data_IF_787591933872
#
_entry.id   IF_787591933872
#
_cell.length_a   1.000
_cell.length_b   1.000
_cell.length_c   1.000
_cell.angle_alpha   90.00
_cell.angle_beta   90.00
_cell.angle_gamma   90.00
#
_symmetry.space_group_name_H-M   'P 1'
#
loop_
_entity.id
_entity.type
_entity.pdbx_description
1 polymer ?
#
# COMPACT_ATOMS: atom_id res chain seq x y z
N UNK A 1 -32.36 -31.03 -28.27
CA UNK A 1 -31.60 -31.33 -29.27
C UNK A 1 -31.01 -30.46 -30.24
N UNK A 2 -31.99 -29.91 -31.19
CA UNK A 2 -31.60 -28.24 -32.10
C UNK A 2 -30.97 -27.43 -31.27
N UNK A 3 -31.33 -27.03 -30.48
CA UNK A 3 -30.55 -26.16 -29.43
C UNK A 3 -29.66 -26.62 -28.96
N UNK A 4 -28.69 -27.39 -28.68
CA UNK A 4 -27.54 -27.79 -27.93
C UNK A 4 -27.34 -27.81 -29.33
N UNK A 5 -27.11 -28.16 -30.17
CA UNK A 5 -26.66 -28.09 -31.85
C UNK A 5 -25.48 -26.81 -31.99
N UNK A 6 -26.54 -25.77 -31.28
CA UNK A 6 -26.33 -24.26 -31.61
C UNK A 6 -25.79 -23.47 -30.72
N UNK A 7 -25.94 -23.98 -29.33
CA UNK A 7 -24.99 -23.55 -28.03
C UNK A 7 -23.36 -23.40 -28.58
N UNK A 8 -23.28 -24.27 -29.20
CA UNK A 8 -21.58 -24.51 -29.49
C UNK A 8 -21.54 -22.99 -29.99
N UNK A 9 -22.34 -22.50 -30.94
CA UNK A 9 -21.87 -20.89 -31.68
C UNK A 9 -22.05 -19.61 -30.90
N UNK A 10 -21.59 -20.12 -29.65
CA UNK A 10 -21.98 -19.15 -28.75
C UNK A 10 -20.37 -19.15 -27.57
N UNK A 11 -19.22 -17.98 -28.05
CA UNK A 11 -18.14 -18.53 -27.80
C UNK A 11 -17.77 -17.86 -26.25
N UNK A 12 -18.18 -18.05 -25.13
CA UNK A 12 -18.96 -17.51 -23.59
C UNK A 12 -17.42 -17.28 -23.30
N UNK A 13 -16.72 -18.35 -23.13
CA UNK A 13 -15.36 -18.75 -22.57
C UNK A 13 -14.20 -17.19 -22.91
N UNK A 14 -14.76 -17.12 -24.15
CA UNK A 14 -13.56 -16.08 -25.08
C UNK A 14 -14.19 -14.48 -24.59
N UNK A 15 -15.93 -14.08 -24.62
CA UNK A 15 -16.75 -13.04 -24.56
C UNK A 15 -16.54 -12.88 -23.08
N UNK A 16 -16.06 -13.45 -21.91
CA UNK A 16 -16.18 -13.45 -20.66
C UNK A 16 -15.14 -14.09 -20.24
N UNK A 17 -13.47 -14.31 -21.09
CA UNK A 17 -12.15 -14.18 -20.59
C UNK A 17 -11.79 -12.21 -21.09
N UNK A 18 -12.06 -12.26 -22.18
CA UNK A 18 -12.07 -10.99 -21.79
C UNK A 18 -12.38 -9.76 -21.08
N UNK A 19 -13.94 -9.98 -20.90
CA UNK A 19 -14.39 -8.82 -20.09
C UNK A 19 -13.86 -8.60 -18.73
N UNK A 20 -13.52 -10.22 -18.55
CA UNK A 20 -13.27 -10.28 -16.70
C UNK A 20 -11.52 -9.73 -16.85
N UNK A 21 -10.98 -9.85 -17.70
CA UNK A 21 -9.45 -9.36 -17.56
C UNK A 21 -9.69 -7.74 -17.74
N UNK A 22 -10.49 -6.92 -18.19
CA UNK A 22 -10.84 -5.72 -18.31
C UNK A 22 -11.11 -4.92 -16.75
N UNK A 23 -11.94 -6.01 -16.08
CA UNK A 23 -12.56 -5.71 -14.86
C UNK A 23 -11.48 -5.88 -14.04
N UNK A 24 -10.75 -6.68 -14.25
CA UNK A 24 -9.44 -7.42 -13.17
C UNK A 24 -8.25 -6.11 -13.11
N UNK A 25 -7.88 -5.46 -14.32
CA UNK A 25 -6.81 -4.59 -14.27
C UNK A 25 -7.88 -3.41 -13.75
N UNK A 26 -8.69 -2.99 -14.50
CA UNK A 26 -9.18 -1.96 -13.74
C UNK A 26 -9.12 -1.83 -12.47
N UNK A 27 -9.68 -2.43 -11.66
CA UNK A 27 -10.04 -3.12 -10.30
C UNK A 27 -8.70 -2.83 -9.61
N UNK A 28 -7.54 -3.43 -10.69
CA UNK A 28 -5.85 -3.63 -9.56
C UNK A 28 -5.54 -2.11 -10.10
N UNK A 29 -5.60 -1.45 -10.98
CA UNK A 29 -5.15 0.26 -11.22
C UNK A 29 -5.98 0.99 -10.90
N UNK A 30 -7.33 0.70 -10.01
CA UNK A 30 -8.19 1.54 -8.72
C UNK A 30 -6.95 1.40 -7.39
N UNK A 31 -6.95 0.05 -7.42
CA UNK A 31 -6.13 -0.07 -6.00
C UNK A 31 -4.80 0.66 -5.95
N UNK A 32 -4.37 0.10 -7.22
CA UNK A 32 -2.55 0.98 -6.73
C UNK A 32 -2.15 2.84 -6.84
N UNK A 33 -3.95 3.32 -7.28
CA UNK A 33 -4.04 4.45 -7.05
C UNK A 33 -4.92 5.50 -6.11
N UNK A 34 -5.43 4.31 -5.09
CA UNK A 34 -6.13 4.91 -3.83
C UNK A 34 -5.52 5.76 -3.09
N UNK A 35 -4.04 5.99 -2.76
CA UNK A 35 -2.85 7.01 -2.39
C UNK A 35 -2.44 6.59 -0.95
N UNK A 36 -1.51 6.14 -0.80
CA UNK A 36 -0.81 5.77 0.17
C UNK A 36 0.35 6.87 0.67
N UNK A 37 0.26 7.72 2.14
CA UNK A 37 0.54 8.32 2.22
C UNK A 37 2.23 8.62 2.35
N UNK A 38 2.59 7.44 2.91
CA UNK A 38 3.88 6.95 3.44
C UNK A 38 4.98 7.63 2.71
N UNK A 39 5.08 7.84 1.31
CA UNK A 39 6.16 8.06 0.61
C UNK A 39 5.90 9.44 0.96
N UNK A 40 5.15 10.70 1.13
CA UNK A 40 5.49 11.68 1.12
C UNK A 40 5.92 12.29 2.66
N UNK A 41 4.97 11.27 3.33
CA UNK A 41 5.25 11.55 4.73
C UNK A 41 6.60 11.61 5.30
N UNK A 42 7.30 10.73 4.49
CA UNK A 42 8.88 10.26 4.84
C UNK A 42 9.63 11.27 4.08
N UNK A 43 9.13 11.77 2.90
CA UNK A 43 10.14 13.03 2.23
C UNK A 43 9.98 14.24 2.73
N UNK A 44 8.67 14.12 3.25
CA UNK A 44 8.04 15.87 4.21
C UNK A 44 9.17 15.15 5.67
N UNK A 45 9.29 14.62 6.26
CA UNK A 45 9.76 14.27 7.58
C UNK A 45 11.35 14.59 7.50
N UNK A 46 12.12 13.77 6.13
CA UNK A 46 13.42 13.97 6.22
C UNK A 46 14.19 15.16 5.82
N UNK A 47 13.29 15.88 4.59
CA UNK A 47 13.44 17.16 3.96
C UNK A 47 13.13 18.89 4.59
N UNK A 48 12.07 18.32 5.51
CA UNK A 48 11.72 19.94 5.57
C UNK A 48 12.24 19.63 7.65
N UNK A 49 13.55 20.38 7.81
CA UNK A 49 14.11 20.04 8.91
C UNK A 49 13.28 21.22 9.78
N UNK A 50 13.53 21.09 11.27
CA UNK A 50 13.77 22.12 12.26
C UNK A 50 12.55 22.11 13.19
N UNK A 51 12.73 22.56 14.36
CA UNK A 51 11.90 21.98 15.49
C UNK A 51 11.40 23.35 16.12
N UNK A 52 10.92 24.61 15.26
CA UNK A 52 10.31 25.31 15.26
C UNK A 52 8.64 24.86 14.93
N UNK A 53 7.98 26.42 15.81
CA UNK A 53 6.36 25.50 15.91
C UNK A 53 5.89 25.49 14.73
N UNK A 54 6.47 26.66 13.35
CA UNK A 54 5.98 26.54 12.58
C UNK A 54 6.37 25.58 11.40
N UNK A 55 7.78 24.69 11.66
CA UNK A 55 8.39 23.96 10.76
C UNK A 55 7.49 22.96 11.16
N UNK A 56 6.80 22.94 12.29
CA UNK A 56 6.12 21.26 13.05
C UNK A 56 4.81 21.50 12.12
N UNK A 57 4.35 22.48 12.35
CA UNK A 57 2.87 23.24 11.49
C UNK A 57 2.79 23.17 9.88
N UNK A 58 4.07 23.28 9.59
CA UNK A 58 4.24 23.55 7.58
C UNK A 58 4.45 21.87 7.81
N UNK A 59 5.11 20.52 8.22
CA UNK A 59 5.02 19.33 8.22
C UNK A 59 3.33 18.75 8.79
N UNK A 60 2.55 19.05 9.47
CA UNK A 60 1.68 18.54 9.68
C UNK A 60 0.54 19.06 9.13
N UNK A 61 0.53 20.81 8.26
CA UNK A 61 -0.44 20.80 7.06
C UNK A 61 0.18 20.24 5.77
N UNK A 62 1.50 20.06 5.49
CA UNK A 62 1.29 19.16 4.27
C UNK A 62 0.76 17.98 3.99
N UNK A 63 0.81 16.98 5.20
CA UNK A 63 0.24 16.09 5.10
C UNK A 63 -1.23 16.37 5.16
N UNK A 64 -2.05 16.96 6.36
CA UNK A 64 -3.26 17.06 6.45
C UNK A 64 -4.40 17.53 5.44
N UNK A 65 -3.58 18.86 4.38
CA UNK A 65 -3.98 18.96 2.96
C UNK A 65 -3.82 17.54 1.93
N UNK A 66 -2.39 16.68 1.97
CA UNK A 66 -2.98 15.57 0.97
C UNK A 66 -4.54 14.60 1.72
N UNK A 67 -4.32 14.67 2.96
CA UNK A 67 -5.63 13.50 3.49
C UNK A 67 -6.69 14.37 3.21
N UNK A 68 -6.70 15.68 3.02
CA UNK A 68 -7.89 16.22 3.01
C UNK A 68 -8.29 16.14 1.63
N UNK A 69 -7.70 16.32 0.32
CA UNK A 69 -7.97 15.77 -0.66
C UNK A 69 -8.49 14.42 -0.77
N UNK A 70 -7.76 13.70 -0.52
CA UNK A 70 -8.31 12.33 -0.27
C UNK A 70 -9.44 12.23 0.32
N UNK A 71 -9.94 12.50 1.17
CA UNK A 71 -10.89 12.82 1.89
C UNK A 71 -12.23 13.93 0.83
N UNK A 72 -11.50 14.38 0.14
CA UNK A 72 -12.03 15.16 -0.59
C UNK A 72 -12.80 14.69 -2.01
N UNK A 73 -12.17 13.55 -2.26
CA UNK A 73 -12.17 12.78 -3.71
C UNK A 73 -12.75 11.43 -3.38
N UNK A 74 -12.68 10.93 -2.08
CA UNK A 74 -12.77 9.78 -1.76
C UNK A 74 -14.61 9.92 -1.28
N UNK A 75 -15.55 11.10 -0.94
CA UNK A 75 -16.65 11.22 -0.68
C UNK A 75 -17.09 11.78 -1.99
N UNK A 76 -16.54 11.82 -2.88
CA UNK A 76 -17.22 11.97 -4.34
C UNK A 76 -17.28 10.48 -4.92
N UNK A 77 -16.60 9.82 -4.88
CA UNK A 77 -16.22 8.66 -5.32
C UNK A 77 -16.80 7.00 -4.61
N UNK A 78 -16.92 7.34 -3.65
CA UNK A 78 -17.19 6.64 -2.69
C UNK A 78 -18.56 6.70 -1.64
N UNK A 79 -19.80 5.78 -1.75
CA UNK A 79 -20.72 5.88 -1.12
C UNK A 79 -20.82 6.00 0.86
N UNK A 80 -19.53 4.66 0.85
CA UNK A 80 -19.23 4.79 2.37
C UNK A 80 -18.60 6.17 3.15
N UNK A 81 -17.72 6.91 2.16
CA UNK A 81 -17.60 8.01 2.62
C UNK A 81 -18.35 8.91 2.55
N UNK A 82 -18.96 8.99 1.40
CA UNK A 82 -20.16 10.47 1.46
C UNK A 82 -21.32 10.41 2.17
N UNK A 83 -21.29 8.90 3.00
CA UNK A 83 -22.21 8.95 4.00
C UNK A 83 -21.60 9.36 5.33
N UNK A 84 -20.39 9.57 5.69
CA UNK A 84 -19.44 9.45 6.72
C UNK A 84 -18.97 11.00 6.80
N UNK A 85 -18.91 11.85 5.63
CA UNK A 85 -18.84 13.08 5.64
C UNK A 85 -19.92 13.41 4.38
N UNK A 86 -21.24 14.08 5.10
CA UNK A 86 -22.24 14.32 4.05
C UNK A 86 -22.22 15.77 3.55
N UNK A 87 -21.60 16.63 4.68
CA UNK A 87 -21.56 18.36 4.08
C UNK A 87 -20.23 18.94 4.22
N UNK A 88 -19.85 20.09 4.07
CA UNK A 88 -18.16 20.84 4.23
C UNK A 88 -17.99 20.73 6.21
N UNK A 89 -18.81 21.19 6.55
CA UNK A 89 -19.11 21.17 8.17
C UNK A 89 -18.53 20.07 9.20
N UNK A 90 -19.10 18.60 8.51
CA UNK A 90 -18.54 17.64 8.91
C UNK A 90 -17.08 16.87 8.96
N UNK A 91 -16.43 17.68 7.50
CA UNK A 91 -14.72 17.35 7.64
C UNK A 91 -14.45 19.39 8.64
N UNK A 92 -14.61 19.76 9.11
CA UNK A 92 -14.38 20.61 9.57
C UNK A 92 -14.27 20.10 11.32
N UNK A 93 -15.42 19.58 11.53
CA UNK A 93 -15.45 18.58 12.75
C UNK A 93 -14.75 17.61 13.34
N UNK A 94 -14.56 17.16 11.29
CA UNK A 94 -13.98 15.57 11.83
C UNK A 94 -12.38 16.31 11.84
N UNK A 95 -11.80 17.36 12.01
CA UNK A 95 -10.72 17.81 11.94
C UNK A 95 -9.98 18.11 10.94
N UNK A 96 -10.17 17.60 9.03
CA UNK A 96 -9.15 17.36 8.30
C UNK A 96 -9.21 19.05 7.65
N UNK A 97 -10.36 19.94 8.49
CA UNK A 97 -10.57 21.13 7.26
C UNK A 97 -10.44 22.17 8.60
N UNK A 98 -10.01 23.46 8.28
CA UNK A 98 -10.09 24.09 9.34
C UNK A 98 -11.31 25.52 8.83
N UNK A 99 -11.98 26.01 9.78
CA UNK A 99 -12.91 27.37 9.63
C UNK A 99 -12.41 27.97 8.67
N UNK A 100 -11.60 28.64 8.69
CA UNK A 100 -10.79 29.69 7.89
C UNK A 100 -10.33 28.94 6.42
N UNK A 101 -9.91 27.82 6.56
CA UNK A 101 -9.41 26.94 5.57
C UNK A 101 -11.22 26.87 4.23
N UNK A 102 -11.64 26.08 5.21
CA UNK A 102 -13.43 26.04 4.50
C UNK A 102 -14.13 27.58 4.00
N UNK A 103 -13.74 29.05 4.13
CA UNK A 103 -14.58 30.33 3.95
C UNK A 103 -13.10 30.17 2.67
N UNK A 104 -11.95 30.04 2.66
CA UNK A 104 -11.17 30.29 1.51
C UNK A 104 -11.40 29.53 -0.11
N UNK A 105 -12.13 27.79 0.71
CA UNK A 105 -12.77 26.95 0.12
C UNK A 105 -13.63 27.65 -1.16
N UNK A 106 -14.44 28.08 0.03
CA UNK A 106 -15.93 28.63 -0.46
C UNK A 106 -15.69 30.18 -1.51
N UNK A 107 -14.62 31.05 -0.91
CA UNK A 107 -14.43 32.02 -2.14
C UNK A 107 -14.05 32.28 -3.44
N UNK A 108 -13.52 30.75 -3.32
CA UNK A 108 -13.11 29.96 -4.98
C UNK A 108 -14.71 30.25 -5.82
N UNK A 109 -14.89 30.89 -6.44
CA UNK A 109 -16.38 31.23 -7.19
C UNK A 109 -15.55 30.32 -8.65
N UNK A 110 -16.08 29.18 -8.51
CA UNK A 110 -15.74 28.03 -9.53
C UNK A 110 -17.17 27.07 -9.73
N UNK A 111 -17.61 26.22 -11.29
CA UNK A 111 -18.24 25.78 -10.77
C UNK A 111 -18.14 23.79 -10.90
N UNK A 112 -16.84 23.94 -11.14
CA UNK A 112 -16.13 22.93 -10.92
C UNK A 112 -15.92 22.56 -9.63
N UNK A 113 -15.29 20.78 -9.45
CA UNK A 113 -14.81 20.26 -8.05
C UNK A 113 -13.34 21.43 -7.65
N UNK A 114 -13.22 21.28 -6.11
CA UNK A 114 -12.59 22.20 -5.55
C UNK A 114 -11.32 21.53 -4.80
N UNK A 115 -11.02 20.28 -5.20
CA UNK A 115 -10.09 19.14 -4.30
C UNK A 115 -8.29 19.75 -4.57
N UNK A 116 -8.23 20.20 -6.15
CA UNK A 116 -6.96 20.22 -6.18
C UNK A 116 -6.49 21.75 -5.24
N UNK A 117 -7.72 22.57 -4.48
CA UNK A 117 -6.95 23.56 -4.10
C UNK A 117 -6.19 23.75 -2.54
N UNK A 118 -6.34 22.54 -1.76
CA UNK A 118 -5.42 22.04 -1.10
C UNK A 118 -4.11 21.39 -1.42
N UNK A 119 -4.02 20.52 -2.44
CA UNK A 119 -2.35 20.62 -3.08
C UNK A 119 -2.21 21.95 -3.31
N UNK A 120 -2.91 22.60 -4.22
CA UNK A 120 -2.12 24.34 -4.36
C UNK A 120 -1.77 24.99 -3.11
N UNK A 121 -2.42 24.40 -2.00
CA UNK A 121 -1.72 25.16 -0.19
C UNK A 121 -0.80 24.64 0.30
N UNK A 122 -0.78 23.21 -0.50
CA UNK A 122 0.06 22.43 0.33
C UNK A 122 1.79 22.62 -0.43
N UNK A 123 1.36 22.76 -2.01
CA UNK A 123 2.74 23.34 -2.44
C UNK A 123 3.24 24.75 -2.61
N UNK A 124 2.33 25.72 -2.03
CA UNK A 124 2.47 27.09 -2.14
C UNK A 124 3.18 26.76 0.25
N UNK A 125 2.98 25.92 0.72
CA UNK A 125 3.62 26.39 2.14
C UNK A 125 5.36 25.50 1.87
N UNK A 126 5.09 24.37 1.24
CA UNK A 126 7.18 23.86 0.04
C UNK A 126 7.49 25.22 0.14
N UNK A 127 7.00 25.80 -0.50
CA UNK A 127 7.76 27.11 -1.66
C UNK A 127 8.04 28.39 -0.29
N UNK A 128 7.05 28.41 0.81
CA UNK A 128 7.34 29.15 1.95
C UNK A 128 8.84 28.46 3.26
N UNK A 129 8.41 27.40 3.36
CA UNK A 129 9.18 26.97 4.27
C UNK A 129 11.01 26.82 3.56
N UNK A 130 11.06 26.65 2.24
CA UNK A 130 12.42 26.89 1.45
C UNK A 130 12.58 28.48 1.52
N UNK A 131 11.44 29.34 0.92
CA UNK A 131 12.19 30.85 1.81
C UNK A 131 12.42 31.17 3.58
N UNK A 132 11.74 30.42 4.43
CA UNK A 132 11.95 30.74 5.82
C UNK A 132 13.54 29.48 6.27
N UNK A 133 13.87 29.00 5.25
CA UNK A 133 15.36 28.29 5.53
C UNK A 133 14.96 27.07 5.86
N UNK A 134 13.60 26.72 6.07
CA UNK A 134 13.24 24.99 6.98
C UNK A 134 13.67 24.16 5.77
N UNK A 135 13.95 24.49 4.44
CA UNK A 135 14.26 23.24 3.43
C UNK A 135 15.61 23.49 3.22
N UNK A 136 16.53 23.10 3.26
CA UNK A 136 18.11 23.31 2.82
C UNK A 136 18.47 23.38 1.42
N UNK A 137 17.85 23.04 0.73
CA UNK A 137 18.12 22.53 -1.00
C UNK A 137 17.08 22.81 -1.57
N UNK A 138 17.03 23.46 -2.76
CA UNK A 138 16.33 24.08 -4.09
C UNK A 138 15.72 21.94 -4.70
N UNK A 139 16.78 21.18 -4.76
CA UNK A 139 16.23 19.52 -4.78
C UNK A 139 15.60 18.71 -4.30
N UNK A 140 15.71 19.44 -2.72
CA UNK A 140 14.81 19.12 -1.78
C UNK A 140 13.04 19.35 -1.54
N UNK A 141 12.94 20.84 -1.59
CA UNK A 141 11.57 21.22 -2.24
C UNK A 141 11.21 20.57 -3.53
N UNK A 142 12.13 20.26 -4.31
CA UNK A 142 10.97 19.60 -5.80
C UNK A 142 10.75 18.29 -5.62
N UNK A 143 11.54 17.71 -4.32
CA UNK A 143 11.19 16.39 -4.02
C UNK A 143 9.96 16.12 -3.30
N UNK A 144 10.00 17.04 -2.61
CA UNK A 144 8.58 17.22 -1.86
C UNK A 144 7.58 17.44 -2.36
N UNK A 145 7.67 18.63 -3.49
CA UNK A 145 6.79 18.83 -4.36
C UNK A 145 6.32 17.87 -5.57
N UNK A 146 7.35 17.04 -5.62
CA UNK A 146 6.71 15.96 -6.80
C UNK A 146 6.29 14.51 -6.07
N UNK A 147 6.08 14.15 -4.68
CA UNK A 147 5.30 13.23 -3.96
C UNK A 147 4.30 14.31 -3.95
N UNK A 148 4.07 15.30 -3.62
CA UNK A 148 2.55 15.81 -3.42
C UNK A 148 2.25 15.94 -4.93
N UNK A 149 2.97 16.11 -6.12
CA UNK A 149 2.24 15.66 -7.31
C UNK A 149 1.72 14.39 -7.65
N UNK A 150 2.70 13.91 -7.29
CA UNK A 150 2.49 11.82 -7.28
C UNK A 150 1.11 11.36 -6.78
N UNK A 151 0.97 11.73 -5.69
CA UNK A 151 -0.22 11.51 -4.91
C UNK A 151 -1.66 12.00 -5.56
N UNK A 152 -1.46 13.59 -5.30
CA UNK A 152 -2.28 14.29 -6.78
C UNK A 152 -2.89 13.64 -7.45
N UNK A 153 -2.08 12.75 -8.85
CA UNK A 153 -1.75 12.18 -9.84
C UNK A 153 -2.63 11.22 -9.72
N UNK A 154 -2.37 10.24 -8.72
CA UNK A 154 -3.11 8.93 -7.71
C UNK A 154 -4.62 9.12 -7.65
N UNK A 155 -4.91 10.02 -7.26
CA UNK A 155 -6.04 10.16 -6.67
C UNK A 155 -7.01 10.64 -7.69
N UNK A 156 -6.36 11.74 -8.67
CA UNK A 156 -6.85 12.43 -10.30
C UNK A 156 -7.37 10.54 -10.84
N UNK A 157 -6.71 9.68 -10.90
CA UNK A 157 -6.72 8.64 -11.90
C UNK A 157 -7.99 7.71 -11.05
N UNK A 158 -8.38 7.87 -9.96
CA UNK A 158 -9.80 7.40 -9.25
C UNK A 158 -11.35 8.61 -9.83
N UNK A 159 -11.08 9.87 -9.92
CA UNK A 159 -11.64 10.35 -10.89
C UNK A 159 -11.84 9.85 -12.24
N UNK A 160 -10.69 9.44 -12.99
CA UNK A 160 -10.92 9.27 -14.19
C UNK A 160 -11.75 8.45 -14.36
N UNK A 161 -11.41 6.99 -13.54
CA UNK A 161 -12.24 5.58 -13.12
C UNK A 161 -13.38 6.00 -13.20
N UNK A 162 -13.77 6.21 -11.99
CA UNK A 162 -15.21 7.17 -11.88
C UNK A 162 -16.23 7.65 -12.58
N UNK A 163 -16.18 8.49 -13.50
CA UNK A 163 -15.98 9.33 -14.27
C UNK A 163 -16.47 8.81 -15.73
N UNK A 164 -15.08 7.47 -16.54
CA UNK A 164 -15.21 6.74 -17.10
C UNK A 164 -15.01 5.50 -16.72
N UNK A 165 -16.41 5.14 -16.70
CA UNK A 165 -17.18 3.50 -16.31
C UNK A 165 -16.45 2.64 -17.63
N UNK A 166 -16.95 1.33 -17.73
CA UNK A 166 -16.99 0.81 -18.96
C UNK A 166 -17.70 0.62 -19.43
N UNK A 167 -18.19 0.80 -20.91
CA UNK A 167 -19.12 1.40 -21.37
C UNK A 167 -20.66 0.22 -21.74
N UNK A 168 -21.30 0.58 -21.15
CA UNK A 168 -22.53 0.05 -20.10
C UNK A 168 -22.98 -1.42 -21.13
N UNK A 169 -23.07 -1.01 -22.49
CA UNK A 169 -23.36 -2.13 -23.58
C UNK A 169 -22.56 -3.38 -23.43
N UNK A 170 -21.39 -3.14 -23.03
CA UNK A 170 -20.39 -4.31 -23.00
C UNK A 170 -20.41 -5.25 -21.77
N UNK A 171 -20.74 -4.60 -20.66
CA UNK A 171 -21.06 -5.71 -19.61
C UNK A 171 -22.76 -6.09 -19.58
N UNK A 172 -23.74 -5.43 -20.84
CA UNK A 172 -24.96 -5.75 -21.10
C UNK A 172 -24.73 -7.13 -21.91
N UNK A 173 -23.92 -6.98 -22.83
CA UNK A 173 -23.81 -7.71 -23.82
C UNK A 173 -23.68 -9.68 -23.35
N UNK A 174 -22.14 -9.15 -21.93
CA UNK A 174 -22.18 -10.29 -21.65
C UNK A 174 -22.73 -10.88 -20.77
N UNK A 175 -23.60 -10.22 -19.84
CA UNK A 175 -24.26 -10.33 -18.96
C UNK A 175 -25.27 -11.19 -19.25
N UNK A 176 -25.90 -10.65 -20.34
CA UNK A 176 -26.99 -11.08 -21.43
C UNK A 176 -26.56 -12.13 -21.83
N UNK A 177 -25.30 -12.80 -22.72
CA UNK A 177 -25.32 -13.82 -23.25
C UNK A 177 -25.06 -14.45 -22.70
N UNK A 178 -24.39 -14.80 -21.33
CA UNK A 178 -24.04 -16.06 -20.25
C UNK A 178 -25.45 -16.48 -19.61
N UNK A 179 -26.45 -15.66 -19.61
CA UNK A 179 -27.57 -15.80 -18.58
C UNK A 179 -28.92 -16.54 -19.81
N UNK A 180 -28.61 -16.20 -21.34
CA UNK A 180 -29.36 -16.38 -22.26
C UNK A 180 -29.16 -17.99 -22.85
N UNK A 181 -27.44 -18.42 -22.86
CA UNK A 181 -27.10 -19.63 -22.81
C UNK A 181 -27.28 -20.43 -21.89
N UNK A 182 -27.32 -20.07 -20.60
CA UNK A 182 -28.17 -20.88 -19.46
C UNK A 182 -29.91 -21.10 -19.27
N UNK A 183 -30.39 -20.28 -19.81
CA UNK A 183 -31.93 -20.46 -20.13
C UNK A 183 -32.18 -21.20 -21.24
N UNK A 184 -31.27 -21.20 -22.57
CA UNK A 184 -31.57 -22.25 -23.07
C UNK A 184 -31.02 -23.51 -22.46
N UNK A 185 -29.94 -23.78 -22.44
CA UNK A 185 -29.53 -25.31 -20.96
C UNK A 185 -30.53 -25.70 -20.39
N UNK A 186 -31.32 -25.01 -19.58
CA UNK A 186 -32.42 -25.68 -18.69
C UNK A 186 -33.50 -26.45 -19.59
N UNK A 187 -33.75 -26.08 -21.23
CA UNK A 187 -34.78 -26.53 -21.76
C UNK A 187 -33.64 -27.52 -22.42
N UNK A 188 -32.37 -27.21 -23.35
CA UNK A 188 -31.88 -28.25 -24.32
C UNK A 188 -30.87 -29.61 -23.73
N UNK A 189 -30.78 -29.45 -22.46
CA UNK A 189 -29.83 -30.83 -21.55
C UNK A 189 -31.02 -31.57 -20.51
N UNK A 190 -32.57 -31.45 -20.72
CA UNK A 190 -33.45 -31.92 -20.68
C UNK A 190 -33.36 -33.37 -20.79
N UNK A 191 -33.56 -34.42 -19.80
CA UNK A 191 -33.43 -36.08 -19.55
C UNK A 191 -35.21 -36.42 -20.16
N UNK A 192 -34.87 -36.94 -21.56
CA UNK A 192 -35.91 -37.13 -22.81
C UNK A 192 -36.93 -38.62 -21.84
N UNK A 193 -37.71 -38.83 -21.77
CA UNK A 193 -37.99 -40.66 -20.76
C UNK A 193 -38.86 -41.22 -22.24
N UNK A 194 -38.90 -40.17 -23.09
CA UNK A 194 -39.93 -41.27 -24.11
C UNK A 194 -38.99 -42.19 -25.13
N UNK A 195 -39.95 -43.72 -24.39
CA UNK A 195 -39.05 -44.82 -24.85
C UNK A 195 -38.70 -45.01 -26.75
N UNK A 196 -39.81 -44.24 -27.09
CA UNK A 196 -39.10 -44.11 -28.61
C UNK A 196 -38.14 -42.96 -29.35
N UNK A 197 -37.81 -42.19 -28.40
CA UNK A 197 -37.06 -41.46 -28.34
C UNK A 197 -35.46 -41.62 -29.22
N UNK A 198 -35.09 -41.32 -30.69
CA UNK A 198 -34.20 -41.43 -31.24
C UNK A 198 -32.45 -40.84 -30.59
N UNK A 199 -32.98 -40.31 -29.32
CA UNK A 199 -31.80 -39.73 -28.07
C UNK A 199 -31.53 -40.46 -26.74
N UNK A 200 -32.13 -41.07 -26.50
CA UNK A 200 -32.27 -41.88 -25.09
C UNK A 200 -30.59 -41.87 -24.55
N UNK A 201 -30.63 -40.80 -23.42
CA UNK A 201 -29.25 -41.38 -22.69
C UNK A 201 -28.84 -42.16 -22.19
N UNK A 202 -27.39 -42.75 -22.34
CA UNK A 202 -27.57 -44.12 -21.89
C UNK A 202 -27.12 -43.79 -20.64
N UNK A 203 -26.71 -43.15 -20.20
CA UNK A 203 -27.59 -42.73 -18.18
C UNK A 203 -28.28 -41.84 -18.65
N UNK A 204 -29.25 -41.87 -17.52
CA UNK A 204 -30.33 -40.79 -17.32
C UNK A 204 -30.31 -40.74 -15.90
N UNK A 205 -30.10 -38.98 -15.57
CA UNK A 205 -30.18 -38.46 -14.39
C UNK A 205 -30.96 -37.76 -13.84
N UNK A 206 -31.57 -38.08 -13.02
CA UNK A 206 -32.03 -36.86 -12.39
C UNK A 206 -31.88 -35.62 -12.27
N UNK A 207 -30.37 -35.44 -11.42
CA UNK A 207 -29.96 -34.28 -11.76
C UNK A 207 -28.87 -34.16 -12.90
N UNK A 208 -28.64 -32.94 -13.46
CA UNK A 208 -27.80 -32.96 -14.64
C UNK A 208 -26.52 -32.40 -14.19
N UNK A 209 -25.60 -32.69 -13.21
CA UNK A 209 -24.62 -32.78 -12.69
C UNK A 209 -23.86 -31.99 -13.42
N UNK A 210 -23.23 -32.14 -14.49
CA UNK A 210 -22.53 -31.68 -15.58
C UNK A 210 -22.87 -30.04 -16.50
N UNK A 211 -24.38 -30.22 -16.48
CA UNK A 211 -24.80 -28.79 -16.63
C UNK A 211 -24.67 -27.68 -14.98
N UNK A 212 -24.77 -28.53 -14.06
CA UNK A 212 -24.79 -27.60 -12.47
C UNK A 212 -23.19 -27.23 -12.28
N UNK A 213 -22.37 -28.00 -12.52
CA UNK A 213 -20.98 -27.81 -12.57
C UNK A 213 -20.42 -26.88 -13.69
N UNK A 214 -21.43 -26.54 -15.13
CA UNK A 214 -20.76 -25.80 -15.64
C UNK A 214 -21.34 -24.48 -15.46
N UNK A 215 -22.51 -24.60 -14.88
CA UNK A 215 -23.12 -23.17 -14.08
C UNK A 215 -22.55 -22.42 -13.38
N UNK A 216 -22.24 -23.28 -12.44
CA UNK A 216 -21.23 -22.85 -10.79
C UNK A 216 -19.61 -22.14 -11.83
N UNK A 217 -19.42 -22.59 -12.34
CA UNK A 217 -17.91 -22.27 -13.38
C UNK A 217 -18.31 -20.70 -13.94
N UNK A 218 -19.24 -20.98 -15.04
CA UNK A 218 -19.51 -19.65 -15.78
C UNK A 218 -20.31 -18.47 -15.06
N UNK A 219 -21.30 -18.74 -14.24
CA UNK A 219 -22.08 -17.65 -13.81
C UNK A 219 -21.24 -17.58 -12.30
N UNK A 220 -20.07 -18.30 -11.79
CA UNK A 220 -19.00 -17.83 -10.56
C UNK A 220 -18.40 -16.68 -11.49
N UNK A 221 -18.11 -17.25 -12.35
CA UNK A 221 -16.63 -15.93 -13.18
C UNK A 221 -17.75 -14.89 -13.67
N UNK A 222 -18.49 -15.15 -14.24
CA UNK A 222 -19.36 -13.60 -14.42
C UNK A 222 -19.13 -12.88 -13.00
N UNK A 223 -20.11 -13.89 -11.85
CA UNK A 223 -20.31 -13.11 -10.81
C UNK A 223 -18.82 -12.13 -10.38
N UNK A 224 -17.56 -13.04 -10.25
CA UNK A 224 -16.43 -12.05 -9.67
C UNK A 224 -15.84 -10.67 -10.90
N UNK A 225 -16.66 -10.86 -12.12
CA UNK A 225 -16.48 -9.98 -12.99
C UNK A 225 -17.89 -8.72 -12.36
N UNK A 226 -18.48 -9.26 -11.75
CA UNK A 226 -20.01 -8.84 -11.62
C UNK A 226 -19.56 -7.64 -10.03
N UNK A 227 -19.01 -8.28 -9.58
CA UNK A 227 -18.60 -7.77 -8.03
C UNK A 227 -17.19 -6.69 -7.98
N UNK A 228 -16.13 -6.80 -8.98
CA UNK A 228 -15.28 -6.58 -9.18
C UNK A 228 -15.50 -5.28 -10.02
N UNK A 229 -16.78 -5.13 -11.15
CA UNK A 229 -17.27 -3.45 -12.15
C UNK A 229 -17.41 -2.15 -10.83
N UNK A 230 -17.24 -2.17 -9.69
CA UNK A 230 -17.27 -0.77 -8.92
C UNK A 230 -16.44 -1.34 -7.41
N UNK A 231 -15.31 -0.84 -7.42
CA UNK A 231 -15.13 -1.55 -5.91
C UNK A 231 -14.82 -0.48 -5.14
N UNK A 232 -15.31 0.49 -5.39
CA UNK A 232 -15.43 1.65 -4.34
C UNK A 232 -16.93 1.67 -3.77
N UNK A 233 -17.76 0.92 -3.90
CA UNK A 233 -18.81 1.01 -3.72
C UNK A 233 -19.79 0.63 -2.06
N UNK A 234 -20.42 -0.55 -1.75
CA UNK A 234 -20.42 -0.97 -0.29
C UNK A 234 -21.14 -2.09 0.08
N UNK A 235 -20.66 -3.14 -1.08
CA UNK A 235 -20.08 -4.68 -1.33
C UNK A 235 -19.28 -5.20 -0.07
N UNK A 236 -19.16 -6.32 0.49
CA UNK A 236 -18.13 -6.77 1.29
C UNK A 236 -16.99 -6.94 0.82
N UNK A 237 -16.38 -6.89 -0.23
CA UNK A 237 -15.36 -7.04 -1.00
C UNK A 237 -14.64 -5.85 -1.29
N UNK A 238 -15.41 -4.37 -1.05
CA UNK A 238 -14.99 -3.36 -1.92
C UNK A 238 -13.93 -3.03 -0.88
N UNK A 239 -13.43 -1.62 -1.21
CA UNK A 239 -12.33 -0.76 -0.73
C UNK A 239 -12.58 -0.21 0.60
N UNK A 240 -11.78 -0.48 2.41
CA UNK A 240 -11.72 0.33 2.84
C UNK A 240 -11.65 1.94 2.60
N UNK A 241 -12.27 2.33 1.77
CA UNK A 241 -11.85 3.82 2.27
C UNK A 241 -11.49 4.52 3.30
N UNK A 242 -12.62 4.20 4.42
CA UNK A 242 -12.77 5.15 5.21
C UNK A 242 -12.08 4.43 6.24
N UNK A 243 -11.02 3.45 6.05
CA UNK A 243 -10.19 3.05 7.34
C UNK A 243 -8.85 3.56 6.61
N UNK A 244 -8.59 3.46 5.68
CA UNK A 244 -7.39 3.86 4.61
C UNK A 244 -7.27 5.48 4.84
N UNK A 245 -8.41 6.48 5.10
CA UNK A 245 -8.42 7.95 5.73
C UNK A 245 -7.92 8.39 6.78
N UNK A 246 -7.96 6.96 7.78
CA UNK A 246 -7.76 6.84 9.42
C UNK A 246 -6.13 6.88 9.46
N UNK A 247 -5.78 5.35 8.94
CA UNK A 247 -4.37 5.13 8.45
C UNK A 247 -3.84 5.88 8.02
N UNK A 248 -4.01 6.69 6.82
CA UNK A 248 -2.98 7.85 6.48
C UNK A 248 -2.93 9.14 7.05
N UNK A 249 -4.43 9.79 7.57
CA UNK A 249 -4.05 11.16 8.71
C UNK A 249 -3.29 10.06 10.12
N UNK A 250 -3.28 9.38 10.88
CA UNK A 250 -2.15 8.64 11.71
C UNK A 250 -1.06 8.28 11.48
N UNK A 251 -1.02 7.00 10.58
CA UNK A 251 0.81 7.39 10.14
C UNK A 251 1.08 8.77 9.33
N UNK A 252 0.59 9.73 8.61
CA UNK A 252 0.95 10.45 8.05
C UNK A 252 1.44 11.75 9.09
N UNK A 253 0.69 12.13 10.13
CA UNK A 253 0.64 12.61 11.25
C UNK A 253 2.03 12.27 12.23
N UNK A 254 2.10 10.67 12.28
CA UNK A 254 3.24 10.19 13.18
C UNK A 254 4.36 10.63 12.42
N UNK A 255 4.33 10.03 11.11
CA UNK A 255 5.93 10.11 10.34
C UNK A 255 6.40 11.81 10.82
N UNK A 256 5.83 12.77 10.62
CA UNK A 256 6.12 14.20 10.19
C UNK A 256 6.22 14.62 11.40
N UNK A 257 5.77 14.06 13.17
CA UNK A 257 5.84 15.01 14.33
C UNK A 257 6.20 13.95 15.37
N UNK A 258 5.59 12.99 15.77
CA UNK A 258 5.71 12.00 16.93
C UNK A 258 7.38 11.35 16.80
N UNK A 259 7.99 10.81 15.12
CA UNK A 259 8.75 10.46 15.33
C UNK A 259 10.03 11.08 14.25
N UNK A 260 9.47 12.10 14.11
CA UNK A 260 10.39 13.46 13.21
C UNK A 260 11.68 13.48 14.00
N UNK A 261 13.00 13.22 13.58
CA UNK A 261 13.87 13.18 13.46
C UNK A 261 14.70 12.20 14.70
N UNK A 262 14.18 11.36 15.48
CA UNK A 262 14.08 9.82 15.86
C UNK A 262 14.58 9.04 15.64
N UNK A 263 15.81 8.84 16.00
CA UNK A 263 16.16 6.80 15.82
C UNK A 263 16.84 6.62 17.04
N UNK A 264 16.47 4.89 16.97
CA UNK A 264 17.10 4.11 18.37
C UNK A 264 18.88 4.06 18.33
N UNK A 265 19.45 4.13 19.60
CA UNK A 265 20.79 4.35 19.74
C UNK A 265 21.38 3.02 18.88
N UNK A 266 22.38 3.67 17.68
CA UNK A 266 23.34 2.87 17.28
C UNK A 266 23.96 2.23 17.88
N UNK A 267 24.07 0.61 17.69
CA UNK A 267 24.85 -0.23 18.33
C UNK A 267 25.49 -0.85 16.93
N UNK A 268 26.15 -1.73 17.39
CA UNK A 268 26.90 -2.59 16.31
C UNK A 268 25.73 -4.24 16.53
N UNK A 269 25.79 -4.40 15.44
CA UNK A 269 24.95 -5.54 15.13
C UNK A 269 25.47 -6.95 15.15
N UNK A 270 24.89 -7.64 15.12
CA UNK A 270 25.29 -9.59 15.64
C UNK A 270 25.86 -10.09 14.13
N UNK A 271 25.47 -9.52 12.93
CA UNK A 271 25.97 -10.07 11.75
C UNK A 271 27.50 -9.28 11.36
N UNK A 272 27.76 -8.76 11.87
CA UNK A 272 29.52 -8.25 12.02
C UNK A 272 30.28 -9.00 12.49
N UNK A 273 29.80 -10.22 12.78
CA UNK A 273 30.78 -10.98 13.79
C UNK A 273 31.24 -11.76 12.94
N UNK A 274 32.66 -12.17 12.85
CA UNK A 274 33.30 -13.44 11.83
C UNK A 274 32.81 -14.73 12.03
N UNK A 275 31.91 -14.49 12.96
CA UNK A 275 31.25 -16.48 13.31
C UNK A 275 29.90 -16.41 12.99
N UNK A 276 29.16 -15.40 12.43
CA UNK A 276 27.92 -14.98 12.52
C UNK A 276 27.48 -16.32 12.00
N UNK A 277 26.48 -17.54 12.17
CA UNK A 277 26.00 -18.28 11.32
C UNK A 277 24.24 -18.11 11.41
N UNK A 278 23.81 -18.12 10.57
CA UNK A 278 22.03 -17.51 10.34
C UNK A 278 21.30 -18.49 11.13
N UNK A 279 20.51 -17.99 12.09
CA UNK A 279 19.49 -18.80 12.84
C UNK A 279 18.07 -19.32 12.52
N UNK A 280 18.37 -20.28 12.25
CA UNK A 280 16.73 -20.81 12.00
C UNK A 280 16.02 -21.15 13.72
N UNK A 281 14.85 -21.52 13.63
CA UNK A 281 13.55 -22.34 14.35
C UNK A 281 13.84 -23.99 14.17
N UNK A 282 13.98 -24.07 15.26
CA UNK A 282 13.71 -25.80 15.04
C UNK A 282 13.05 -26.15 13.71
N UNK A 283 11.04 -25.96 13.78
CA UNK A 283 10.52 -26.41 12.88
C UNK A 283 11.00 -26.13 11.71
N UNK A 284 11.49 -24.50 11.31
CA UNK A 284 11.96 -24.24 9.72
C UNK A 284 13.24 -25.83 9.33
N UNK A 285 14.24 -25.41 10.16
CA UNK A 285 14.92 -26.51 10.31
C UNK A 285 15.15 -28.02 9.78
N UNK A 286 14.04 -28.77 10.64
CA UNK A 286 13.34 -29.68 10.24
C UNK A 286 12.81 -30.08 8.67
N UNK A 287 12.58 -29.01 7.63
CA UNK A 287 12.19 -28.87 6.93
C UNK A 287 13.44 -28.90 5.80
N UNK A 288 14.64 -28.73 6.16
CA UNK A 288 15.86 -28.46 5.40
C UNK A 288 16.31 -27.52 4.57
N UNK A 289 16.78 -26.50 5.16
CA UNK A 289 17.67 -25.44 4.64
C UNK A 289 18.81 -25.66 4.23
N UNK A 290 18.97 -25.49 2.57
CA UNK A 290 20.31 -25.48 1.98
C UNK A 290 20.30 -26.16 0.40
N UNK A 291 18.80 -25.33 -0.32
CA UNK A 291 18.86 -25.03 -1.48
C UNK A 291 19.44 -23.80 -1.59
N UNK A 292 21.01 -23.70 -1.72
CA UNK A 292 21.15 -22.39 -2.21
C UNK A 292 21.37 -22.59 -3.52
N UNK A 293 21.19 -21.04 -4.19
CA UNK A 293 21.09 -20.71 -5.16
C UNK A 293 22.09 -21.67 -6.40
N UNK A 294 22.62 -22.32 -6.31
CA UNK A 294 23.72 -23.37 -7.36
C UNK A 294 23.06 -23.18 -8.50
N UNK A 295 23.72 -22.08 -9.31
CA UNK A 295 23.60 -21.83 -10.72
C UNK A 295 23.27 -22.91 -11.61
N UNK A 296 22.51 -22.50 -12.70
CA UNK A 296 22.44 -23.77 -13.49
C UNK A 296 23.10 -24.03 -14.40
N UNK A 297 24.57 -23.63 -14.10
CA UNK A 297 25.55 -23.71 -15.03
C UNK A 297 27.24 -24.00 -14.22
N UNK A 298 26.61 -24.59 -12.70
CA UNK A 298 27.02 -24.48 -11.98
C UNK A 298 27.80 -26.18 -11.59
N UNK A 299 29.19 -26.62 -11.77
CA UNK A 299 29.62 -27.80 -11.68
C UNK A 299 29.71 -28.10 -13.79
N UNK A 300 29.39 -27.33 -14.12
CA UNK A 300 29.61 -27.14 -15.79
C UNK A 300 31.46 -27.32 -16.03
N UNK A 301 32.53 -28.02 -16.35
CA UNK A 301 34.09 -28.20 -16.50
C UNK A 301 33.97 -27.48 -17.71
N UNK A 302 34.05 -25.90 -17.51
CA UNK A 302 34.41 -25.14 -19.14
C UNK A 302 35.84 -25.82 -19.00
N UNK A 303 35.83 -25.65 -20.60
CA UNK A 303 37.71 -26.35 -21.03
C UNK A 303 38.82 -25.36 -20.23
N UNK A 304 40.02 -26.13 -20.54
CA UNK A 304 40.95 -25.25 -19.63
C UNK A 304 41.03 -23.64 -20.32
N UNK A 305 42.37 -23.27 -20.37
CA UNK A 305 42.77 -21.83 -21.06
C UNK A 305 43.80 -22.26 -22.01
N UNK A 306 44.61 -23.42 -21.83
CA UNK A 306 45.52 -24.16 -22.68
C UNK A 306 44.68 -25.50 -23.57
N UNK A 307 43.19 -25.67 -23.41
CA UNK A 307 42.97 -26.25 -24.24
C UNK A 307 42.03 -26.01 -25.34
N UNK A 308 42.82 -26.47 -26.66
CA UNK A 308 41.51 -25.85 -27.97
C UNK A 308 40.68 -26.50 -28.29
N UNK A 309 39.07 -25.51 -27.57
CA UNK A 309 37.88 -26.02 -27.66
C UNK A 309 37.52 -25.46 -29.50
N UNK A 310 37.23 -26.58 -30.30
CA UNK A 310 37.37 -26.34 -31.84
C UNK A 310 35.58 -26.03 -31.56
N UNK A 311 35.61 -24.37 -31.63
CA UNK A 311 33.93 -24.06 -32.00
C UNK A 311 33.69 -24.25 -33.67
N UNK A 312 32.72 -24.90 -33.90
CA UNK A 312 32.04 -25.11 -35.60
C UNK A 312 31.00 -24.41 -35.12
N UNK A 313 30.40 -23.73 -36.49
CA UNK A 313 29.39 -22.74 -36.97
C UNK A 313 28.30 -23.55 -37.07
N UNK A 314 27.01 -23.05 -36.74
CA UNK A 314 25.55 -23.90 -36.90
C UNK A 314 25.01 -23.51 -38.35
N UNK A 315 25.06 -24.30 -39.11
CA UNK A 315 24.69 -24.25 -40.47
C UNK A 315 23.06 -24.72 -40.19
N UNK A 316 22.40 -23.07 -40.42
CA UNK A 316 21.13 -23.53 -39.90
C UNK A 316 20.04 -23.85 -41.11
N UNK A 317 21.35 -23.94 -42.44
CA UNK A 317 20.68 -24.60 -43.70
C UNK A 317 20.11 -26.20 -43.64
N UNK A 318 19.95 -26.81 -42.76
CA UNK A 318 19.95 -27.99 -42.65
C UNK A 318 19.14 -28.92 -41.29
N UNK A 319 17.57 -28.38 -41.49
CA UNK A 319 16.47 -29.01 -40.91
C UNK A 319 16.10 -29.52 -41.81
N UNK A 320 16.20 -30.47 -42.88
CA UNK A 320 15.33 -31.53 -43.61
C UNK A 320 16.17 -32.82 -43.67
N UNK A 321 15.53 -34.19 -43.39
CA UNK A 321 15.85 -35.20 -43.80
C UNK A 321 16.36 -36.08 -42.44
N UNK A 322 16.57 -36.71 -41.86
CA UNK A 322 17.58 -38.05 -40.85
C UNK A 322 17.36 -38.44 -39.32
N UNK A 323 15.60 -38.95 -39.74
CA UNK A 323 15.16 -39.78 -38.35
C UNK A 323 15.77 -41.01 -37.82
N UNK A 324 16.22 -40.80 -36.57
CA UNK A 324 15.95 -42.27 -35.61
C UNK A 324 16.14 -42.23 -34.08
N UNK A 325 15.08 -42.56 -33.64
CA UNK A 325 15.58 -42.76 -32.00
C UNK A 325 15.31 -44.19 -31.19
N UNK A 326 15.92 -44.61 -30.95
CA UNK A 326 16.37 -45.82 -29.67
C UNK A 326 16.35 -45.11 -28.34
N UNK A 327 14.96 -45.17 -27.43
CA UNK A 327 14.66 -45.62 -26.32
C UNK A 327 16.10 -45.26 -24.77
N UNK A 328 15.37 -44.09 -24.15
CA UNK A 328 16.06 -44.01 -22.74
C UNK A 328 15.07 -45.18 -21.78
N UNK A 329 15.80 -46.14 -21.71
CA UNK A 329 15.44 -46.91 -20.08
C UNK A 329 15.39 -45.64 -19.15
N UNK A 330 14.72 -45.48 -18.32
CA UNK A 330 14.36 -45.81 -16.81
C UNK A 330 14.69 -46.34 -15.62
N UNK A 331 16.00 -45.98 -14.86
CA UNK A 331 16.27 -46.98 -13.44
C UNK A 331 15.35 -47.09 -12.70
N UNK A 332 15.02 -48.80 -12.53
CA UNK A 332 14.17 -49.48 -11.69
C UNK A 332 13.59 -48.57 -9.80
N UNK A 333 12.88 -48.79 -9.48
CA UNK A 333 12.63 -48.72 -8.01
C UNK A 333 13.67 -49.36 -7.27
N UNK A 334 14.56 -50.20 -7.68
CA UNK A 334 14.71 -51.12 -6.77
C UNK A 334 16.34 -50.60 -6.59
N UNK A 335 16.57 -49.94 -7.84
CA UNK A 335 18.23 -49.00 -7.55
C UNK A 335 18.11 -48.05 -6.59
N UNK A 336 17.11 -47.37 -6.36
CA UNK A 336 17.01 -46.40 -5.58
C UNK A 336 17.39 -46.66 -3.82
N UNK A 337 16.81 -47.98 -3.34
CA UNK A 337 16.94 -48.90 -2.13
C UNK A 337 18.55 -49.12 -1.70
N UNK A 338 19.45 -48.93 -2.63
CA UNK A 338 20.68 -49.21 -2.13
C UNK A 338 21.93 -48.08 -1.88
N UNK A 339 21.37 -46.89 -2.18
CA UNK A 339 22.12 -45.81 -1.19
C UNK A 339 21.25 -45.45 -0.09
N UNK A 340 20.16 -45.78 0.08
CA UNK A 340 19.80 -45.78 1.39
C UNK A 340 20.30 -45.87 2.78
N UNK A 341 21.31 -46.79 2.27
CA UNK A 341 21.94 -48.43 3.20
C UNK A 341 23.54 -48.44 3.41
N UNK A 342 24.18 -46.82 3.09
CA UNK A 342 25.66 -46.67 3.30
C UNK A 342 26.21 -45.27 3.85
N UNK A 343 26.79 -44.84 3.90
CA UNK A 343 27.60 -43.34 4.92
C UNK A 343 27.39 -42.91 6.51
N UNK A 344 28.15 -42.51 6.67
CA UNK A 344 27.71 -42.25 8.30
C UNK A 344 26.99 -40.51 8.86
N UNK A 345 26.15 -40.94 9.44
CA UNK A 345 26.16 -39.78 10.67
C UNK A 345 26.91 -38.75 11.19
N UNK A 346 27.50 -37.69 10.72
CA UNK A 346 28.53 -37.05 11.50
C UNK A 346 27.42 -36.44 12.98
N UNK A 347 27.47 -36.80 13.84
CA UNK A 347 27.10 -36.09 15.19
C UNK A 347 27.53 -34.91 15.31
N UNK A 348 27.26 -33.79 14.98
CA UNK A 348 27.72 -32.49 15.69
C UNK A 348 26.72 -32.62 17.13
N UNK A 349 27.35 -32.81 17.97
CA UNK A 349 26.57 -32.42 19.82
C UNK A 349 26.55 -30.69 20.12
N UNK A 350 25.21 -29.96 19.84
CA UNK A 350 25.38 -28.69 20.36
C UNK A 350 24.47 -28.68 21.59
N UNK A 351 24.85 -28.33 22.81
CA UNK A 351 24.24 -27.96 24.08
C UNK A 351 22.84 -26.70 23.81
N UNK A 352 22.09 -26.90 24.38
CA UNK A 352 21.10 -25.60 24.61
C UNK A 352 22.14 -24.64 25.48
N UNK A 353 21.92 -23.37 24.51
CA UNK A 353 22.16 -21.73 24.97
C UNK A 353 21.74 -21.16 26.04
N UNK A 354 21.50 -21.06 27.27
CA UNK A 354 20.48 -20.52 27.95
C UNK A 354 21.00 -19.10 27.86
N UNK A 355 20.06 -17.83 27.66
CA UNK A 355 20.38 -16.66 28.10
C UNK A 355 21.46 -15.91 29.00
N UNK A 356 21.26 -16.71 30.36
CA UNK A 356 22.51 -16.25 30.95
C UNK A 356 23.76 -16.34 31.05
N UNK A 357 24.44 -16.79 30.01
CA UNK A 357 25.54 -16.71 29.64
C UNK A 357 26.29 -16.01 28.37
N UNK A 358 25.53 -14.28 28.61
CA UNK A 358 26.47 -13.49 27.83
C UNK A 358 26.98 -12.32 28.76
N UNK A 359 28.37 -12.34 28.52
CA UNK A 359 28.82 -11.25 29.09
C UNK A 359 29.46 -9.65 28.55
N UNK A 360 28.21 -8.61 29.40
CA UNK A 360 28.70 -7.48 28.74
C UNK A 360 30.49 -6.88 28.96
N UNK A 361 30.69 -6.71 27.30
CA UNK A 361 31.75 -6.18 27.05
C UNK A 361 32.19 -4.81 27.12
N UNK A 362 32.45 -4.29 28.60
CA UNK A 362 32.13 -2.42 28.29
C UNK A 362 33.33 -2.15 27.64
N UNK A 363 33.00 -1.03 26.77
CA UNK A 363 34.16 -0.34 25.68
C UNK A 363 34.72 0.90 26.87
N UNK A 364 35.91 0.52 27.48
CA UNK A 364 36.82 1.18 27.36
C UNK A 364 37.18 2.74 26.25
N UNK A 365 37.59 4.24 27.44
CA UNK A 365 37.98 5.16 26.79
C UNK A 365 39.18 4.93 25.97
N UNK A 366 38.62 5.83 24.03
CA UNK A 366 40.10 7.12 24.00
C UNK A 366 40.63 6.63 23.22
N UNK A 367 41.44 6.69 22.26
CA UNK A 367 41.37 8.61 21.95
C UNK A 367 41.19 9.09 20.95
N UNK A 368 40.48 10.20 21.03
CA UNK A 368 40.10 11.54 19.46
C UNK A 368 42.15 11.29 18.83
N UNK A 369 42.23 11.39 17.71
CA UNK A 369 43.33 12.25 16.60
C UNK A 369 42.43 13.29 16.16
N UNK A 370 42.47 14.36 16.77
CA UNK A 370 42.38 15.84 15.98
C UNK A 370 43.54 16.54 14.83
N UNK A 371 42.61 16.61 13.87
CA UNK A 371 44.40 17.57 12.90
C UNK A 371 44.35 18.86 13.16
N UNK A 372 45.23 19.10 13.58
CA UNK A 372 46.03 20.37 13.41
C UNK A 372 45.29 21.34 12.58
N UNK A 373 45.34 22.78 13.86
CA UNK A 373 45.50 23.99 13.37
C UNK A 373 46.34 24.49 14.22
N UNK A 374 47.32 25.83 13.70
CA UNK A 374 48.02 26.29 14.75
C UNK A 374 48.58 27.30 13.85
N UNK A 375 49.58 28.80 14.80
CA UNK A 375 49.97 28.73 16.04
C UNK A 375 49.82 30.33 16.94
N UNK A 376 50.14 30.17 17.84
CA UNK A 376 50.82 31.20 18.47
C UNK A 376 50.14 31.63 19.81
N UNK A 377 51.21 31.88 21.39
CA UNK A 377 50.51 32.59 22.48
C UNK A 377 51.20 31.81 24.07
N UNK A 378 52.21 32.20 23.61
CA UNK A 378 53.06 32.50 25.39
C UNK A 378 52.54 31.79 26.36
N UNK A 379 53.17 31.30 26.96
CA UNK A 379 53.49 30.93 28.59
C UNK A 379 53.02 31.24 30.37
N UNK A 380 53.56 30.50 30.75
CA UNK A 380 53.62 30.89 32.71
C UNK A 380 52.26 30.37 33.51
N UNK A 381 52.35 28.81 34.23
CA UNK A 381 52.59 29.04 35.25
C UNK A 381 51.56 29.00 36.65
N UNK A 382 51.63 28.01 37.11
CA UNK A 382 51.13 27.88 39.02
C UNK A 382 49.76 27.47 39.39
N UNK A 383 49.63 26.20 39.72
CA UNK A 383 49.31 26.13 41.14
C UNK A 383 48.35 26.90 42.29
N UNK A 384 47.27 26.59 42.92
CA UNK A 384 46.97 25.92 43.83
C UNK A 384 45.99 25.51 43.77
N UNK A 385 45.81 24.88 45.46
CA UNK A 385 44.30 24.26 45.80
C UNK A 385 44.15 24.67 47.17
N UNK A 386 42.46 24.88 46.63
CA UNK A 386 42.04 24.54 48.36
C UNK A 386 40.65 24.26 48.13
N UNK A 387 40.22 22.51 48.92
CA UNK A 387 38.69 22.27 49.03
C UNK A 387 38.83 22.36 50.67
N UNK A 388 37.92 22.33 51.63
CA UNK A 388 36.56 22.01 51.70
C UNK A 388 35.55 22.76 51.29
N UNK A 389 34.30 22.86 52.18
CA UNK A 389 33.72 21.93 53.37
C UNK A 389 32.23 22.28 53.06
N UNK A 390 31.52 21.90 53.77
CA UNK A 390 30.00 22.07 54.28
C UNK A 390 29.08 23.11 55.21
N UNK A 391 27.89 23.00 55.65
CA UNK A 391 27.15 22.19 55.73
C UNK A 391 25.81 23.08 55.61
N UNK A 392 24.50 21.53 55.02
CA UNK A 392 22.96 21.89 55.86
C UNK A 392 22.29 22.82 55.95
N UNK A 393 20.53 22.80 55.37
CA UNK A 393 19.83 23.52 56.18
C UNK A 393 19.40 24.47 56.74
N UNK A 394 18.07 25.07 56.86
CA UNK A 394 16.79 24.58 57.16
C UNK A 394 15.78 25.27 57.00
N UNK A 395 14.50 24.93 56.46
CA UNK A 395 13.13 25.40 56.16
C UNK A 395 12.46 26.50 56.80
N UNK A 396 11.74 27.57 56.56
CA UNK A 396 10.28 27.40 56.73
C UNK A 396 9.42 28.35 56.36
N UNK A 397 7.82 27.77 55.90
CA UNK A 397 6.86 28.69 56.06
C UNK A 397 6.52 29.53 55.39
N UNK A 398 5.08 30.44 55.30
CA UNK A 398 3.45 30.05 55.56
C UNK A 398 3.13 31.69 54.73
N UNK A 399 1.38 30.09 53.98
CA UNK A 399 0.73 31.23 54.29
C UNK A 399 0.34 32.86 53.19
N UNK A 400 -0.94 32.96 52.83
CA UNK A 400 -2.53 32.77 52.92
C UNK A 400 -3.13 33.36 51.50
N UNK A 401 -4.45 32.96 51.25
CA UNK A 401 -5.66 33.83 51.34
C UNK A 401 -5.75 35.56 50.57
N UNK A 402 -6.26 35.89 49.27
CA UNK A 402 -7.83 35.19 48.47
C UNK A 402 -9.15 36.31 48.07
N UNK A 403 -9.62 35.81 48.28
CA UNK A 403 -11.05 36.33 47.51
C UNK A 403 -10.96 38.12 47.26
N UNK A 404 -11.53 38.45 46.14
CA UNK A 404 -12.50 39.15 45.76
C UNK A 404 -13.77 38.30 44.65
N UNK A 405 -14.43 39.78 44.04
CA UNK A 405 -16.30 39.21 43.91
C UNK A 405 -16.46 40.20 43.31
N UNK A 406 -17.83 39.95 42.86
CA UNK A 406 -18.83 40.76 42.24
C UNK A 406 -18.80 41.17 41.37
N UNK A 407 -20.00 41.39 39.44
CA UNK A 407 -21.30 41.15 40.33
C UNK A 407 -21.91 41.34 38.31
N UNK A 408 -23.04 40.59 38.24
CA UNK A 408 -24.25 40.89 37.75
C UNK A 408 -24.23 41.25 36.27
N UNK A 409 -25.00 41.56 35.40
CA UNK A 409 -26.88 41.11 35.44
C UNK A 409 -27.45 40.82 34.24
N UNK A 410 -28.42 40.97 34.44
CA UNK A 410 -29.48 40.46 33.18
C UNK A 410 -29.71 40.82 31.96
N UNK A 411 -30.78 40.37 30.73
CA UNK A 411 -31.59 39.95 30.84
C UNK A 411 -32.14 39.27 29.24
N UNK A 412 -32.95 38.62 29.64
CA UNK A 412 -34.03 38.26 28.45
C UNK A 412 -34.24 39.32 26.85
N UNK A 413 -34.66 37.78 26.20
CA UNK A 413 -36.17 37.60 25.04
C UNK A 413 -35.67 38.61 23.50
N UNK A 414 -36.97 38.47 22.88
CA UNK A 414 -37.67 37.25 22.10
C UNK A 414 -37.99 38.43 20.58
N UNK A 415 -37.93 37.23 19.57
CA UNK A 415 -39.12 37.53 18.52
C UNK A 415 -38.96 38.77 17.98
N UNK A 416 -39.41 38.86 16.82
CA UNK A 416 -40.40 37.85 15.39
C UNK A 416 -40.32 38.68 14.26
N UNK A 417 -40.57 37.55 13.48
CA UNK A 417 -41.00 38.30 12.26
C UNK A 417 -41.39 38.84 10.87
N UNK A 418 -41.93 38.71 9.56
CA UNK A 418 -42.03 39.73 8.89
C UNK A 418 -41.07 40.63 8.01
N UNK A 419 -41.18 41.30 6.95
CA UNK A 419 -42.50 40.54 5.77
C UNK A 419 -41.81 41.54 4.55
N UNK A 420 -42.24 40.69 2.80
CA UNK A 420 -42.75 40.85 1.82
C UNK A 420 -41.69 42.03 0.87
N UNK A 421 -41.76 41.66 -0.27
CA UNK A 421 -41.98 42.88 -1.18
C UNK A 421 -40.86 42.60 -2.35
N UNK A 422 -41.69 41.66 -3.41
CA UNK A 422 -41.99 42.26 -4.63
C UNK A 422 -41.26 43.49 -5.41
N UNK A 423 -40.29 42.97 -6.65
CA UNK A 423 -41.29 43.41 -8.20
C UNK A 423 -39.88 42.30 -9.21
N UNK A 424 -41.52 42.50 -10.84
CA UNK A 424 -40.51 42.27 -11.93
C UNK A 424 -39.03 41.61 -11.88
N UNK A 425 -39.23 40.88 -13.10
CA UNK A 425 -40.20 40.63 -14.57
C UNK A 425 -39.42 41.42 -15.45
N UNK A 426 -39.56 40.65 -17.07
CA UNK A 426 -38.69 41.07 -17.81
C UNK A 426 -37.45 41.22 -18.23
N UNK A 427 -36.67 40.70 -19.02
CA UNK A 427 -37.48 39.92 -20.57
C UNK A 427 -35.86 39.24 -21.18
N UNK A 428 -36.90 38.22 -22.17
CA UNK A 428 -36.14 37.97 -22.83
C UNK A 428 -35.16 38.23 -23.78
N UNK A 429 -33.91 37.62 -24.37
CA UNK A 429 -33.79 37.06 -25.31
C UNK A 429 -33.81 35.88 -25.81
#
# INVERSE_FOLDING_TARGET
MYCESKLSYIPLTFMLGFFVTIVVDRWRNIFVNMGWIENLALTVATLLRGDSKEAVLYRRSIIRYAVLCQVLVFRDVSMRVRRRFPNMESIVVAGFLHENELRELENIKMVYNKYWAPFNWALTICTRAYKEGCIENIPAMVAIQNEVKLFRTSLAQLCHFDWVPIPIAYPQVVFLAVRVYFVICTVSRQFILSADAKNRSAVDLFVPFMTILQFIFFVGWMKVAEALLNPLGEDDDDFECNFLIDQNIANGLSIVDNTYNTCPELLPDRLSYPNYDPIYSEESQRWGVDNTLIGSAEGIEVAKPEEHVKMVAVDVGKQEEGNHNPKSHKPSLADKIADICCVPKRRTSVYPVSQSAVHLVHYGDSPRQAIRRQPRGTQADSKTNHKPTTDSSETRKLSNEGLTTISEESDSRKSSAESEVKMNDMSRH
#
